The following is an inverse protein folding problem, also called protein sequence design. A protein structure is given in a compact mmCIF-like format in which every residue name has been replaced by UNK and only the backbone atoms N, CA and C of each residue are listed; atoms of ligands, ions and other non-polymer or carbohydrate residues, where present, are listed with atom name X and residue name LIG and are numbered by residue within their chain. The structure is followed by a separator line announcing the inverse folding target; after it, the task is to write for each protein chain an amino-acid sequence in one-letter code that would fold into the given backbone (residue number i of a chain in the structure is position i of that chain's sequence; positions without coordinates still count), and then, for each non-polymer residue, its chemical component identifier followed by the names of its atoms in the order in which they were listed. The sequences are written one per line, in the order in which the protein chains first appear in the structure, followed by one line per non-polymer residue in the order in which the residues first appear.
data_IF_200006379657
#
_entry.id   IF_200006379657
#
_cell.length_a   1.000
_cell.length_b   1.000
_cell.length_c   1.000
_cell.angle_alpha   90.00
_cell.angle_beta   90.00
_cell.angle_gamma   90.00
#
_symmetry.space_group_name_H-M   'P 1'
#
loop_
_entity.id
_entity.type
_entity.pdbx_description
1 polymer ?
#
# COMPACT_ATOMS: atom_id res chain seq x y z
N UNK A 1 -5.11 -2.43 3.89
CA UNK A 1 -5.48 -1.29 3.51
C UNK A 1 -6.28 -1.42 2.82
N UNK A 2 -6.64 -2.28 1.53
CA UNK A 2 -7.73 -2.36 0.18
C UNK A 2 -9.05 -2.21 0.87
N UNK A 3 -9.58 -2.41 2.26
CA UNK A 3 -11.06 -2.23 2.65
C UNK A 3 -10.82 -0.93 2.47
N UNK A 4 -9.79 0.17 2.58
CA UNK A 4 -10.75 1.33 2.48
C UNK A 4 -11.03 1.84 1.01
N UNK A 5 -10.86 1.30 0.15
CA UNK A 5 -10.60 1.20 -1.54
C UNK A 5 -12.09 0.70 -1.42
N UNK A 6 -11.97 -0.56 -1.36
CA UNK A 6 -13.06 -1.55 -1.50
C UNK A 6 -14.72 -0.89 -1.33
N UNK A 7 -14.28 -0.73 0.45
CA UNK A 7 -15.57 -0.47 1.32
C UNK A 7 -16.01 0.62 2.28
N UNK A 8 -14.96 1.64 2.36
CA UNK A 8 -15.09 3.11 2.97
C UNK A 8 -16.31 3.55 2.57
N UNK A 9 -16.47 3.57 1.30
CA UNK A 9 -17.88 4.14 0.56
C UNK A 9 -19.38 3.73 1.07
N UNK A 10 -19.36 2.40 0.68
CA UNK A 10 -20.67 1.71 1.64
C UNK A 10 -20.71 2.28 3.21
N UNK A 11 -19.38 1.86 3.74
CA UNK A 11 -19.26 1.95 5.54
C UNK A 11 -19.76 3.49 5.96
N UNK A 12 -19.19 4.27 4.86
CA UNK A 12 -19.70 5.82 5.01
C UNK A 12 -21.06 6.15 5.20
N UNK A 13 -21.58 5.79 3.71
CA UNK A 13 -23.03 5.83 3.55
C UNK A 13 -24.07 5.31 4.30
N UNK A 14 -23.92 4.29 4.44
CA UNK A 14 -25.01 3.28 5.10
C UNK A 14 -24.39 2.48 6.14
N UNK A 15 -23.01 2.51 6.98
CA UNK A 15 -22.75 2.04 8.21
C UNK A 15 -22.35 2.62 9.37
N UNK A 16 -21.27 2.92 9.08
CA UNK A 16 -20.60 3.87 11.03
C UNK A 16 -20.30 5.26 10.13
N UNK A 17 -20.76 5.68 9.26
CA UNK A 17 -20.75 7.31 8.92
C UNK A 17 -19.65 7.71 8.53
N UNK A 18 -19.33 8.95 7.46
CA UNK A 18 -18.22 9.32 7.30
C UNK A 18 -16.67 9.48 7.77
N UNK A 19 -17.02 10.10 9.13
CA UNK A 19 -15.94 10.58 10.40
C UNK A 19 -15.12 9.12 10.96
N UNK A 20 -16.17 7.93 11.01
CA UNK A 20 -15.53 6.34 11.50
C UNK A 20 -14.79 5.79 10.00
N UNK A 21 -15.16 5.81 8.82
CA UNK A 21 -15.15 5.45 7.48
C UNK A 21 -13.69 6.01 7.15
N UNK A 22 -13.45 7.64 7.27
CA UNK A 22 -12.55 7.71 6.98
C UNK A 22 -11.18 7.63 8.23
N UNK A 23 -11.42 7.14 8.97
CA UNK A 23 -10.14 6.77 10.30
C UNK A 23 -10.11 5.03 10.26
N UNK A 24 -10.43 4.93 8.75
CA UNK A 24 -9.79 3.20 8.38
C UNK A 24 -8.67 2.84 7.89
N UNK A 25 -7.57 1.89 8.39
CA UNK A 25 -6.16 1.96 7.76
C UNK A 25 -5.76 3.02 8.24
N UNK A 26 -5.36 3.51 9.59
CA UNK A 26 -4.42 4.73 10.07
C UNK A 26 -2.89 4.65 9.78
N UNK A 27 -2.56 4.56 8.73
CA UNK A 27 -1.05 4.30 8.23
C UNK A 27 -0.23 4.94 8.58
N UNK A 28 -0.57 6.48 8.68
CA UNK A 28 0.25 7.60 9.04
C UNK A 28 0.45 7.96 10.49
N UNK A 29 -0.67 7.45 11.04
CA UNK A 29 -0.63 8.07 12.55
C UNK A 29 0.22 6.46 13.09
N UNK A 30 0.58 5.53 12.72
CA UNK A 30 1.06 4.37 12.94
C UNK A 30 2.89 4.53 12.29
N UNK A 31 2.56 5.16 11.20
CA UNK A 31 4.35 5.52 11.18
C UNK A 31 5.05 6.62 11.73
N UNK A 32 4.04 7.66 12.07
CA UNK A 32 4.67 8.43 13.26
C UNK A 32 4.72 8.32 14.48
N UNK A 33 4.17 7.13 14.49
CA UNK A 33 3.91 6.62 16.28
C UNK A 33 5.70 5.73 16.13
N UNK A 34 6.55 5.20 15.22
CA UNK A 34 7.65 4.58 14.92
C UNK A 34 6.72 3.27 15.10
N UNK A 35 5.63 2.88 14.87
CA UNK A 35 5.07 1.81 14.78
C UNK A 35 5.60 0.73 13.36
N UNK A 36 6.19 -0.18 13.12
CA UNK A 36 6.71 -1.15 11.75
C UNK A 36 5.28 -1.70 11.18
N UNK A 37 5.12 -0.67 10.43
CA UNK A 37 3.80 -0.61 9.56
C UNK A 37 4.10 -1.05 8.53
N UNK A 38 2.76 -2.35 7.96
CA UNK A 38 2.75 -3.11 6.69
C UNK A 38 1.67 -3.10 6.17
N UNK A 39 1.73 -3.11 4.89
CA UNK A 39 0.47 -3.24 4.20
C UNK A 39 0.30 -4.25 3.21
N UNK A 40 -0.92 -5.16 3.16
CA UNK A 40 -1.66 -5.99 2.47
C UNK A 40 -2.92 -5.93 1.58
N UNK A 41 -2.66 -7.25 0.39
CA UNK A 41 -4.60 -6.76 -0.08
C UNK A 41 -5.04 -7.67 0.58
N UNK A 42 -4.86 -8.31 1.09
CA UNK A 42 -5.73 -9.69 1.76
C UNK A 42 -6.78 -10.59 0.86
N UNK A 43 -5.12 -11.08 0.18
CA UNK A 43 -5.85 -12.38 -0.69
C UNK A 43 -6.53 -13.17 -0.24
N UNK A 44 -7.75 -13.57 -0.74
CA UNK A 44 -8.53 -13.34 -2.03
C UNK A 44 -9.15 -12.08 -1.74
N UNK A 45 -9.63 -11.10 -0.98
CA UNK A 45 -10.71 -10.42 -0.70
C UNK A 45 -9.98 -9.19 -2.39
N UNK A 46 -9.09 -9.20 -2.25
CA UNK A 46 -8.15 -8.29 -3.10
C UNK A 46 -7.57 -8.84 -4.31
N UNK A 47 -6.85 -8.48 -4.89
CA UNK A 47 -6.03 -9.02 -5.81
C UNK A 47 -4.24 -8.86 -5.06
N UNK A 48 -3.66 -9.85 -5.74
CA UNK A 48 -2.21 -10.07 -4.51
C UNK A 48 -1.40 -9.18 -5.61
N UNK A 49 -1.26 -7.74 -5.31
CA UNK A 49 -0.76 -6.89 -6.23
C UNK A 49 -0.73 -5.44 -5.26
N UNK A 50 0.98 -5.36 -4.51
CA UNK A 50 1.42 -4.89 -3.83
C UNK A 50 1.35 -3.17 -4.51
N UNK A 51 1.76 -3.14 -5.63
CA UNK A 51 1.91 -1.59 -6.22
C UNK A 51 0.41 -1.05 -5.74
N UNK A 52 -0.68 -1.39 -5.86
CA UNK A 52 -2.06 -1.42 -5.54
C UNK A 52 -2.27 -1.24 -4.55
N UNK A 53 -2.01 -1.91 -3.27
CA UNK A 53 -2.05 -1.71 -1.96
C UNK A 53 -0.80 -0.25 -1.67
N UNK A 54 0.26 0.19 -2.00
CA UNK A 54 1.20 1.39 -2.35
C UNK A 54 0.20 2.35 -2.83
N UNK A 55 -0.34 2.17 -3.84
CA UNK A 55 -1.49 3.49 -4.63
C UNK A 55 -2.38 4.17 -3.47
N UNK A 56 -3.24 2.57 -2.96
CA UNK A 56 -4.42 3.13 -1.66
C UNK A 56 -3.50 3.45 -0.67
N UNK A 57 -2.26 3.17 -0.41
CA UNK A 57 -1.64 3.79 1.15
C UNK A 57 -1.78 5.41 0.68
N UNK A 58 -1.00 5.68 -0.27
CA UNK A 58 -0.95 6.98 -1.16
C UNK A 58 -1.91 7.80 -1.37
N UNK A 59 -2.79 7.98 -1.71
CA UNK A 59 -4.24 8.11 -2.62
C UNK A 59 -4.99 8.25 -1.45
N UNK A 60 -5.30 7.06 -0.90
CA UNK A 60 -6.51 7.25 0.10
C UNK A 60 -7.96 6.60 -0.76
N UNK A 61 -7.66 6.62 -2.35
CA UNK A 61 -9.37 7.10 -2.86
C UNK A 61 -10.19 6.00 -2.53
N UNK A 62 -11.04 5.74 -2.37
CA UNK A 62 -11.91 4.28 -2.58
C UNK A 62 -12.27 4.41 -3.99
N UNK A 63 -13.37 3.52 -4.16
CA UNK A 63 -13.59 2.82 -5.54
C UNK A 63 -14.61 3.83 -6.34
N UNK A 64 -15.45 4.82 -5.92
CA UNK A 64 -16.00 5.83 -5.71
C UNK A 64 -15.09 7.29 -6.28
N UNK A 65 -13.89 7.11 -6.30
CA UNK A 65 -12.70 8.24 -6.17
C UNK A 65 -13.08 8.87 -5.30
N UNK A 66 -13.72 8.98 -4.21
CA UNK A 66 -13.25 9.99 -2.80
C UNK A 66 -11.73 9.70 -2.41
N UNK A 67 -11.51 10.47 -1.59
CA UNK A 67 -10.35 10.54 -0.56
C UNK A 67 -10.64 10.14 0.41
N UNK A 68 -10.33 9.09 1.63
CA UNK A 68 -11.13 8.84 2.71
C UNK A 68 -9.96 9.42 3.35
N UNK A 69 -9.90 10.63 4.84
CA UNK A 69 -9.21 10.87 5.76
C UNK A 69 -7.85 11.14 5.33
N UNK A 70 -7.22 12.42 4.39
CA UNK A 70 -6.50 12.27 3.49
C UNK A 70 -5.08 12.79 4.76
N UNK A 71 -5.04 13.32 5.56
CA UNK A 71 -4.29 13.00 7.24
C UNK A 71 -3.39 12.08 6.97
N UNK A 72 -3.92 10.50 6.77
CA UNK A 72 -3.29 9.32 7.58
C UNK A 72 -2.57 8.96 5.56
N UNK A 73 -2.50 9.82 4.76
CA UNK A 73 -1.71 9.34 3.24
C UNK A 73 0.10 8.92 3.57
N UNK A 74 0.04 8.31 3.60
CA UNK A 74 1.87 7.60 3.10
C UNK A 74 2.66 8.37 2.35
N UNK A 75 3.62 9.05 2.32
CA UNK A 75 4.60 9.18 0.96
C UNK A 75 4.79 7.50 0.21
N UNK A 76 5.02 8.13 -0.69
CA UNK A 76 5.38 7.32 -2.22
C UNK A 76 6.74 6.20 -1.21
N UNK A 77 7.68 6.85 -0.26
CA UNK A 77 8.57 5.91 0.34
C UNK A 77 8.27 5.43 1.60
N UNK A 78 7.35 5.93 2.16
CA UNK A 78 6.65 5.07 3.69
C UNK A 78 6.03 4.12 2.68
N UNK A 79 4.94 4.17 2.04
CA UNK A 79 4.01 3.16 1.33
C UNK A 79 5.15 1.83 0.35
N UNK A 80 6.57 2.67 -0.11
CA UNK A 80 7.33 1.24 -0.49
C UNK A 80 7.90 0.46 0.27
N UNK A 81 8.17 1.22 1.27
CA UNK A 81 9.07 0.19 2.57
C UNK A 81 8.03 -0.43 3.25
N UNK A 82 6.46 -0.20 3.58
CA UNK A 82 5.66 -1.09 3.84
C UNK A 82 5.31 -2.49 3.48
N UNK A 83 5.50 -2.34 1.73
CA UNK A 83 5.03 -3.26 0.73
C UNK A 83 6.75 -3.96 0.94
N UNK A 84 7.78 -3.67 1.00
CA UNK A 84 8.86 -4.46 1.17
C UNK A 84 9.99 -5.05 2.76
N UNK A 85 10.89 -3.95 3.15
CA UNK A 85 11.26 -4.10 3.82
C UNK A 85 10.52 -4.24 5.38
N UNK A 86 9.68 -3.27 5.43
CA UNK A 86 8.65 -3.67 6.45
C UNK A 86 8.24 -4.97 6.70
N UNK A 87 7.46 -5.50 5.97
CA UNK A 87 6.76 -6.38 5.45
C UNK A 87 8.24 -7.60 6.01
N UNK A 88 9.22 -7.41 5.59
CA UNK A 88 10.17 -8.73 5.82
C UNK A 88 10.60 -8.51 6.96
N UNK A 89 10.79 -7.34 7.76
CA UNK A 89 10.81 -7.51 9.63
C UNK A 89 9.73 -8.17 9.98
N UNK A 90 7.97 -7.59 9.55
CA UNK A 90 7.12 -8.67 10.48
C UNK A 90 7.15 -10.19 10.22
N UNK A 91 7.56 -10.64 8.54
CA UNK A 91 7.48 -12.14 8.82
C UNK A 91 9.10 -12.71 9.25
N UNK A 92 9.82 -11.84 9.76
CA UNK A 92 10.94 -12.12 10.16
C UNK A 92 12.60 -12.51 9.23
N UNK A 93 12.21 -12.02 8.05
CA UNK A 93 12.88 -12.41 6.94
C UNK A 93 14.18 -11.08 6.52
N UNK A 94 13.92 -10.01 7.01
CA UNK A 94 14.34 -8.57 7.16
C UNK A 94 16.11 -9.15 6.51
N UNK A 95 16.64 -10.11 7.20
CA UNK A 95 18.25 -9.93 7.03
C UNK A 95 18.01 -10.65 5.77
N UNK A 96 17.29 -11.56 5.01
CA UNK A 96 17.65 -12.11 4.03
C UNK A 96 16.88 -11.75 2.54
N UNK A 97 15.91 -10.57 3.03
CA UNK A 97 15.21 -10.34 1.92
C UNK A 97 14.41 -8.75 2.15
N UNK A 98 14.00 -7.96 1.48
CA UNK A 98 13.02 -6.66 1.47
C UNK A 98 13.95 -5.09 1.21
N UNK A 99 15.16 -5.63 1.06
CA UNK A 99 16.04 -4.53 0.29
C UNK A 99 17.01 -5.12 0.00
N UNK A 100 17.82 -4.01 -1.11
CA UNK A 100 18.93 -4.21 -1.92
C UNK A 100 20.10 -4.00 -1.34
N UNK A 101 20.79 -4.94 -0.66
CA UNK A 101 21.94 -5.09 -0.05
C UNK A 101 22.70 -5.85 0.30
N UNK A 102 23.98 -5.90 -0.20
CA UNK A 102 25.13 -7.22 -0.23
C UNK A 102 25.13 -7.95 1.49
N UNK A 103 25.20 -9.30 1.19
CA UNK A 103 24.72 -9.97 1.87
C UNK A 103 22.89 -10.82 1.83
N UNK A 104 22.53 -9.94 1.31
CA UNK A 104 21.02 -10.50 1.05
C UNK A 104 20.28 -11.08 -0.30
N UNK A 105 19.40 -11.98 -0.65
CA UNK A 105 19.16 -12.64 -1.84
C UNK A 105 18.96 -11.43 -2.54
N UNK A 106 19.16 -11.65 -3.80
CA UNK A 106 19.08 -10.74 -5.30
C UNK A 106 17.43 -10.32 -5.88
N UNK A 107 16.50 -10.60 -4.93
CA UNK A 107 15.20 -10.45 -4.77
C UNK A 107 14.45 -9.58 -5.33
N UNK A 108 14.48 -8.51 -6.55
CA UNK A 108 14.05 -7.48 -7.41
C UNK A 108 12.80 -7.55 -8.44
N UNK A 109 12.47 -6.78 -8.48
CA UNK A 109 11.34 -6.18 -9.54
C UNK A 109 11.22 -5.18 -10.42
N UNK A 110 11.95 -5.54 -11.59
CA UNK A 110 12.11 -4.34 -12.86
C UNK A 110 11.05 -3.65 -13.34
N UNK A 111 10.24 -2.54 -12.78
CA UNK A 111 9.59 -1.40 -13.25
C UNK A 111 9.57 -0.54 -14.42
N UNK A 112 8.78 -0.15 -14.83
CA UNK A 112 8.83 0.32 -16.45
C UNK A 112 8.55 1.78 -15.94
N UNK A 113 8.46 2.36 -14.72
CA UNK A 113 8.10 3.83 -14.24
C UNK A 113 9.05 3.68 -12.69
N UNK A 114 9.54 4.42 -12.41
CA UNK A 114 10.29 5.30 -10.83
C UNK A 114 8.88 5.18 -10.13
N UNK A 115 8.59 4.28 -9.14
CA UNK A 115 7.54 4.34 -8.09
C UNK A 115 7.75 5.62 -6.86
N UNK A 116 8.60 5.93 -6.69
CA UNK A 116 8.59 7.13 -6.10
C UNK A 116 8.60 8.57 -6.41
N UNK A 117 9.45 8.49 -8.17
CA UNK A 117 8.93 9.90 -8.54
C UNK A 117 7.93 10.17 -9.52
N UNK A 118 6.91 8.91 -9.79
CA UNK A 118 5.92 9.07 -10.73
C UNK A 118 4.59 9.86 -9.65
N UNK A 119 3.91 10.09 -10.67
CA UNK A 119 2.56 10.87 -9.76
C UNK A 119 1.91 9.19 -9.86
N UNK A 120 0.89 9.85 -8.82
CA UNK A 120 0.28 8.59 -7.55
C UNK A 120 -0.59 7.91 -8.56
N UNK A 121 -1.20 8.36 -9.55
CA UNK A 121 -1.82 7.49 -10.24
C UNK A 121 -1.34 6.59 -11.15
N UNK A 122 -0.08 6.34 -11.56
CA UNK A 122 1.16 5.62 -11.63
C UNK A 122 0.63 4.54 -11.55
N UNK A 123 0.88 4.62 -10.17
CA UNK A 123 0.47 3.11 -9.10
C UNK A 123 0.12 2.46 -9.53
N UNK A 124 -1.34 2.88 -9.83
CA UNK A 124 -2.61 1.62 -10.24
C UNK A 124 -2.61 1.28 -11.35
N UNK A 125 -1.29 1.10 -12.20
CA UNK A 125 -1.14 1.03 -13.86
C UNK A 125 0.12 0.35 -13.71
N UNK A 126 0.93 -0.12 -12.89
CA UNK A 126 1.75 -1.60 -12.86
C UNK A 126 1.43 -2.50 -13.11
N UNK A 127 0.70 -2.86 -14.07
CA UNK A 127 0.49 -3.94 -14.98
C UNK A 127 1.39 -5.26 -14.83
N UNK A 128 1.61 -6.13 -14.79
CA UNK A 128 2.71 -7.15 -14.31
C UNK A 128 2.92 -7.41 -15.94
N UNK A 129 4.19 -7.28 -16.37
CA UNK A 129 4.22 -7.72 -17.42
C UNK A 129 4.00 -9.55 -18.00
N UNK A 130 3.75 -9.95 -16.69
CA UNK A 130 3.84 -11.54 -16.90
C UNK A 130 2.82 -12.61 -18.08
N UNK A 131 2.36 -11.23 -18.70
CA UNK A 131 0.73 -11.21 -19.39
C UNK A 131 1.42 -11.43 -20.94
N UNK A 132 2.66 -11.82 -21.39
CA UNK A 132 3.20 -11.92 -22.31
C UNK A 132 4.25 -12.78 -22.59
N UNK A 133 4.78 -14.01 -21.99
CA UNK A 133 6.13 -14.54 -22.43
C UNK A 133 5.00 -15.66 -22.81
#
# INVERSE_FOLDING_TARGET
VYYLHELSDSYAKTGIGYERASQMARLRSCFDAGINTTIHSDFTMAPAEPLNSMWVAVTRQNHAGDVMGSEERLTQQQALEAITINAAHTIGLADITGSLRAGKRADFTVLNQDPLACEPSGLARYRNRSDGF
#
